data_IF_217777923795
#
_entry.id   IF_217777923795
#
_cell.length_a   1.000
_cell.length_b   1.000
_cell.length_c   1.000
_cell.angle_alpha   90.00
_cell.angle_beta   90.00
_cell.angle_gamma   90.00
#
_symmetry.space_group_name_H-M   'P 1'
#
loop_
_entity.id
_entity.type
_entity.pdbx_description
1 polymer ?
2 non-polymer ?
3 water ?
#
# COMPACT_ATOMS: atom_id res chain seq x y z
N UNK A 1 25.35 -9.34 19.44
CA UNK A 1 25.34 -8.27 18.41
C UNK A 1 23.92 -7.66 18.14
N UNK A 2 22.89 -8.48 17.88
CA UNK A 2 21.51 -7.91 17.65
C UNK A 2 20.88 -7.30 18.95
N UNK A 3 20.32 -6.09 18.85
CA UNK A 3 19.46 -5.56 19.91
C UNK A 3 18.20 -6.45 20.17
N UNK A 4 17.58 -6.26 21.34
CA UNK A 4 16.38 -7.03 21.73
C UNK A 4 15.37 -7.05 20.56
N UNK A 5 14.82 -8.23 20.33
CA UNK A 5 13.79 -8.49 19.37
C UNK A 5 12.59 -7.55 19.57
N UNK A 6 12.22 -6.85 18.50
CA UNK A 6 11.00 -5.96 18.52
C UNK A 6 9.72 -6.74 18.12
N UNK A 7 8.73 -6.79 18.97
CA UNK A 7 7.47 -7.44 18.64
C UNK A 7 6.59 -6.37 17.99
N UNK A 8 6.20 -6.53 16.74
CA UNK A 8 5.34 -5.56 16.08
C UNK A 8 3.98 -5.67 16.75
N UNK A 9 3.49 -4.57 17.29
CA UNK A 9 2.24 -4.55 18.02
C UNK A 9 1.07 -4.85 17.08
N UNK A 10 0.32 -5.93 17.32
CA UNK A 10 -0.86 -6.21 16.48
C UNK A 10 -1.92 -5.13 16.49
N UNK A 11 -1.90 -4.25 17.50
CA UNK A 11 -2.92 -3.21 17.61
C UNK A 11 -2.46 -1.85 17.08
N UNK A 12 -1.18 -1.80 16.71
CA UNK A 12 -0.60 -0.62 16.15
C UNK A 12 -0.89 0.61 17.01
N UNK A 13 -0.58 0.45 18.29
CA UNK A 13 -0.82 1.50 19.23
C UNK A 13 0.09 2.68 19.20
N UNK A 14 1.31 2.49 18.74
CA UNK A 14 2.30 3.54 18.69
C UNK A 14 3.25 3.29 17.50
N UNK A 15 2.75 3.57 16.29
CA UNK A 15 3.51 3.29 15.06
C UNK A 15 4.83 4.10 14.98
N UNK A 16 4.77 5.36 15.35
CA UNK A 16 5.95 6.19 15.36
C UNK A 16 7.08 5.76 16.33
N UNK A 17 6.68 5.34 17.52
CA UNK A 17 7.63 4.77 18.50
C UNK A 17 8.24 3.47 18.01
N UNK A 18 7.42 2.58 17.47
CA UNK A 18 7.93 1.33 16.84
C UNK A 18 8.92 1.59 15.69
N UNK A 19 8.55 2.51 14.81
CA UNK A 19 9.42 2.92 13.72
C UNK A 19 10.79 3.45 14.22
N UNK A 20 10.79 4.35 15.21
CA UNK A 20 12.03 4.84 15.82
C UNK A 20 12.84 3.70 16.45
N UNK A 21 12.17 2.72 17.05
CA UNK A 21 12.93 1.60 17.65
C UNK A 21 13.54 0.70 16.56
N UNK A 22 12.80 0.51 15.46
CA UNK A 22 13.36 -0.24 14.34
C UNK A 22 14.59 0.44 13.75
N UNK A 23 14.52 1.76 13.57
CA UNK A 23 15.66 2.50 13.05
C UNK A 23 16.88 2.37 13.95
N UNK A 24 16.69 2.51 15.27
CA UNK A 24 17.79 2.37 16.22
C UNK A 24 18.38 0.97 16.21
N UNK A 25 17.56 -0.02 15.89
CA UNK A 25 18.06 -1.40 15.82
C UNK A 25 18.66 -1.78 14.46
N UNK A 26 18.72 -0.84 13.53
CA UNK A 26 19.14 -1.16 12.20
C UNK A 26 20.64 -1.33 12.05
N UNK A 27 21.07 -1.76 10.88
CA UNK A 27 20.18 -1.83 9.69
C UNK A 27 19.34 -3.07 9.58
N UNK A 28 19.66 -4.10 10.38
CA UNK A 28 18.97 -5.39 10.36
C UNK A 28 18.51 -5.71 11.75
N UNK A 29 17.20 -5.67 11.99
CA UNK A 29 16.63 -5.82 13.31
C UNK A 29 15.89 -7.12 13.39
N UNK A 30 16.02 -7.82 14.49
CA UNK A 30 15.23 -9.00 14.75
C UNK A 30 13.81 -8.56 15.10
N UNK A 31 12.76 -9.18 14.53
CA UNK A 31 11.41 -8.80 14.94
C UNK A 31 10.53 -10.01 15.03
N UNK A 32 9.44 -9.82 15.73
CA UNK A 32 8.43 -10.81 15.86
C UNK A 32 7.19 -10.30 15.22
N UNK A 33 6.69 -11.01 14.23
CA UNK A 33 5.38 -10.74 13.68
C UNK A 33 4.29 -11.34 14.58
N UNK A 34 3.12 -10.69 14.65
CA UNK A 34 2.00 -11.25 15.45
C UNK A 34 1.70 -12.68 15.03
N UNK A 35 1.46 -13.53 16.02
CA UNK A 35 1.35 -14.95 15.82
C UNK A 35 2.66 -15.59 16.25
N UNK A 36 3.64 -14.80 16.68
CA UNK A 36 4.89 -15.37 17.25
C UNK A 36 5.99 -15.69 16.22
N UNK A 37 5.88 -15.24 14.96
CA UNK A 37 6.82 -15.69 13.89
C UNK A 37 8.03 -14.77 13.84
N UNK A 38 9.22 -15.30 14.10
CA UNK A 38 10.49 -14.52 14.06
C UNK A 38 10.98 -14.26 12.62
N UNK A 39 11.32 -13.00 12.34
CA UNK A 39 11.91 -12.64 11.06
C UNK A 39 12.92 -11.51 11.26
N UNK A 40 13.61 -11.10 10.20
CA UNK A 40 14.50 -9.94 10.21
C UNK A 40 13.82 -8.84 9.39
N UNK A 41 14.09 -7.61 9.80
CA UNK A 41 13.63 -6.42 9.11
C UNK A 41 14.81 -5.54 8.76
N UNK A 42 14.82 -5.02 7.53
CA UNK A 42 15.77 -4.03 7.14
C UNK A 42 15.08 -2.70 7.35
N UNK A 43 15.77 -1.85 8.13
CA UNK A 43 15.15 -0.66 8.67
C UNK A 43 15.88 0.66 8.36
N UNK A 44 16.87 0.59 7.48
CA UNK A 44 17.58 1.71 6.90
C UNK A 44 17.58 1.67 5.40
N UNK A 45 17.65 2.86 4.83
CA UNK A 45 17.47 3.05 3.43
C UNK A 45 18.48 2.38 2.49
N UNK A 46 19.77 2.67 2.69
CA UNK A 46 20.79 2.20 1.77
C UNK A 46 20.80 0.66 1.86
N UNK A 47 20.73 0.11 3.04
CA UNK A 47 20.70 -1.38 3.11
C UNK A 47 19.41 -1.99 2.52
N UNK A 48 18.29 -1.30 2.59
CA UNK A 48 17.04 -1.80 1.97
C UNK A 48 17.16 -1.91 0.48
N UNK A 49 17.67 -0.83 -0.13
CA UNK A 49 17.87 -0.83 -1.55
C UNK A 49 18.81 -1.96 -2.06
N UNK A 50 19.93 -2.15 -1.36
CA UNK A 50 20.89 -3.23 -1.68
C UNK A 50 20.20 -4.58 -1.57
N UNK A 51 19.43 -4.81 -0.51
CA UNK A 51 18.77 -6.12 -0.36
C UNK A 51 17.69 -6.37 -1.40
N UNK A 52 17.00 -5.32 -1.78
CA UNK A 52 15.91 -5.43 -2.71
C UNK A 52 16.43 -5.67 -4.12
N UNK A 53 17.71 -5.37 -4.40
CA UNK A 53 18.28 -5.72 -5.68
C UNK A 53 19.28 -6.88 -5.63
N UNK A 54 19.29 -7.65 -4.55
CA UNK A 54 20.27 -8.76 -4.41
C UNK A 54 19.59 -10.04 -4.86
N UNK A 55 20.15 -10.71 -5.85
CA UNK A 55 19.52 -11.93 -6.41
C UNK A 55 19.53 -13.12 -5.45
N UNK A 56 20.26 -13.05 -4.35
CA UNK A 56 20.25 -14.07 -3.34
C UNK A 56 19.05 -13.90 -2.39
N UNK A 57 18.33 -12.82 -2.52
CA UNK A 57 17.17 -12.61 -1.68
C UNK A 57 15.92 -12.82 -2.54
N UNK A 58 15.14 -13.85 -2.24
CA UNK A 58 14.03 -14.32 -3.15
C UNK A 58 12.65 -14.34 -2.51
N UNK A 59 11.62 -14.55 -3.32
CA UNK A 59 10.22 -14.74 -2.88
C UNK A 59 9.75 -16.17 -2.80
N UNK A 60 10.65 -17.13 -2.96
CA UNK A 60 10.32 -18.56 -3.01
C UNK A 60 10.19 -19.04 -1.58
N UNK A 61 8.94 -19.28 -1.16
CA UNK A 61 8.64 -19.67 0.20
C UNK A 61 9.19 -20.99 0.66
N UNK A 62 9.52 -21.90 -0.25
CA UNK A 62 10.25 -23.17 0.15
C UNK A 62 11.70 -22.96 0.63
N UNK A 63 12.23 -21.76 0.44
CA UNK A 63 13.56 -21.42 1.00
C UNK A 63 13.44 -21.10 2.49
N UNK A 64 12.24 -20.75 2.97
CA UNK A 64 12.05 -20.29 4.36
C UNK A 64 12.12 -21.46 5.35
N UNK A 65 13.05 -21.38 6.32
CA UNK A 65 13.21 -22.42 7.33
C UNK A 65 11.93 -22.68 8.10
N UNK A 66 11.29 -21.61 8.53
CA UNK A 66 10.10 -21.73 9.31
C UNK A 66 8.95 -22.46 8.57
N UNK A 67 8.83 -22.22 7.27
CA UNK A 67 7.84 -22.94 6.46
C UNK A 67 8.19 -24.41 6.35
N UNK A 68 9.41 -24.71 5.98
CA UNK A 68 9.86 -26.08 5.81
C UNK A 68 9.68 -26.90 7.13
N UNK A 69 9.87 -26.24 8.27
CA UNK A 69 9.78 -26.89 9.56
C UNK A 69 8.41 -26.92 10.13
N UNK A 70 7.41 -26.43 9.41
CA UNK A 70 6.05 -26.55 9.86
C UNK A 70 5.59 -25.58 10.95
N UNK A 71 6.30 -24.46 11.12
CA UNK A 71 5.99 -23.44 12.18
C UNK A 71 5.10 -22.23 11.70
N UNK A 72 4.67 -22.24 10.45
CA UNK A 72 3.74 -21.25 9.98
C UNK A 72 2.38 -21.89 9.75
N UNK A 73 1.41 -21.55 10.62
CA UNK A 73 0.10 -22.21 10.45
C UNK A 73 -0.61 -21.60 9.27
N UNK A 74 -1.38 -22.41 8.56
CA UNK A 74 -2.08 -21.95 7.38
C UNK A 74 -3.21 -21.00 7.70
N UNK A 75 -3.65 -21.01 8.95
CA UNK A 75 -4.65 -20.08 9.39
C UNK A 75 -4.08 -18.86 10.14
N UNK A 76 -2.79 -18.62 10.01
CA UNK A 76 -2.18 -17.33 10.42
C UNK A 76 -2.90 -16.17 9.73
N UNK A 77 -3.34 -15.16 10.48
CA UNK A 77 -4.00 -14.03 9.77
C UNK A 77 -3.20 -13.32 8.67
N UNK A 78 -1.87 -13.40 8.76
CA UNK A 78 -0.97 -12.85 7.73
C UNK A 78 -0.64 -13.82 6.55
N UNK A 79 -1.27 -15.01 6.55
CA UNK A 79 -0.96 -16.03 5.52
C UNK A 79 -1.13 -15.45 4.08
N UNK A 80 -2.11 -14.57 3.90
CA UNK A 80 -2.39 -14.02 2.61
C UNK A 80 -1.30 -13.09 2.11
N UNK A 81 -0.54 -12.50 3.02
CA UNK A 81 0.61 -11.65 2.67
C UNK A 81 1.84 -12.49 2.69
N UNK A 82 1.88 -13.53 3.51
CA UNK A 82 3.15 -14.27 3.62
C UNK A 82 3.25 -15.35 2.59
N UNK A 83 2.13 -15.87 2.11
CA UNK A 83 2.12 -16.95 1.13
C UNK A 83 1.05 -16.75 0.08
N UNK A 84 1.18 -15.68 -0.71
CA UNK A 84 0.16 -15.49 -1.70
C UNK A 84 0.32 -16.47 -2.90
N UNK A 85 -0.72 -16.61 -3.69
CA UNK A 85 -0.66 -17.54 -4.84
C UNK A 85 0.27 -17.00 -5.88
N UNK A 86 0.62 -17.86 -6.82
CA UNK A 86 1.56 -17.55 -7.88
C UNK A 86 1.15 -16.28 -8.70
N UNK A 87 2.07 -15.34 -8.84
CA UNK A 87 1.85 -14.11 -9.61
C UNK A 87 3.18 -13.50 -9.70
N UNK A 88 3.28 -12.37 -10.37
CA UNK A 88 4.52 -11.61 -10.45
C UNK A 88 5.12 -11.30 -9.09
N UNK A 89 4.27 -11.18 -8.07
CA UNK A 89 4.74 -10.84 -6.75
C UNK A 89 5.54 -11.95 -6.10
N UNK A 90 5.36 -13.20 -6.51
CA UNK A 90 5.91 -14.36 -5.81
C UNK A 90 6.99 -15.06 -6.58
N UNK A 91 7.44 -14.54 -7.71
CA UNK A 91 8.50 -15.20 -8.50
C UNK A 91 9.62 -14.23 -8.76
N UNK A 92 10.76 -14.74 -9.22
CA UNK A 92 11.88 -13.93 -9.66
C UNK A 92 12.36 -14.38 -11.06
N UNK A 93 13.39 -13.69 -11.59
CA UNK A 93 13.94 -13.97 -12.90
C UNK A 93 13.03 -13.82 -14.11
N UNK A 94 13.14 -14.80 -15.00
CA UNK A 94 12.39 -14.77 -16.25
C UNK A 94 10.87 -14.98 -16.04
N UNK A 95 10.48 -15.89 -15.13
CA UNK A 95 9.07 -15.96 -14.70
C UNK A 95 8.56 -14.58 -14.33
N UNK A 96 9.33 -13.82 -13.56
CA UNK A 96 8.83 -12.53 -13.07
C UNK A 96 8.62 -11.59 -14.24
N UNK A 97 9.58 -11.53 -15.15
CA UNK A 97 9.47 -10.63 -16.32
C UNK A 97 8.26 -11.00 -17.21
N UNK A 98 8.01 -12.31 -17.37
CA UNK A 98 6.82 -12.73 -18.12
C UNK A 98 5.56 -12.27 -17.39
N UNK A 99 5.46 -12.56 -16.09
CA UNK A 99 4.22 -12.32 -15.39
C UNK A 99 3.92 -10.85 -15.14
N UNK A 100 4.94 -10.01 -15.27
CA UNK A 100 4.81 -8.52 -15.02
C UNK A 100 4.54 -7.69 -16.29
N UNK A 101 5.07 -8.08 -17.44
CA UNK A 101 5.19 -7.10 -18.56
C UNK A 101 3.88 -6.41 -18.97
N UNK A 102 2.85 -7.19 -19.19
CA UNK A 102 1.58 -6.65 -19.62
C UNK A 102 1.00 -5.64 -18.61
N UNK A 103 1.04 -5.96 -17.35
CA UNK A 103 0.51 -5.03 -16.34
C UNK A 103 1.35 -3.83 -16.31
N UNK A 104 2.70 -3.99 -16.27
CA UNK A 104 3.55 -2.81 -16.19
C UNK A 104 3.35 -1.91 -17.44
N UNK A 105 3.24 -2.56 -18.60
CA UNK A 105 2.97 -1.82 -19.86
C UNK A 105 1.65 -1.05 -19.87
N UNK A 106 0.61 -1.53 -19.21
CA UNK A 106 -0.64 -0.81 -19.20
C UNK A 106 -0.62 0.41 -18.27
N UNK A 107 0.42 0.55 -17.47
CA UNK A 107 0.42 1.54 -16.36
C UNK A 107 1.60 2.48 -16.40
N UNK A 108 2.21 2.67 -17.58
CA UNK A 108 3.28 3.66 -17.75
C UNK A 108 2.70 5.08 -17.56
N UNK A 109 3.55 6.07 -17.31
CA UNK A 109 3.11 7.45 -17.15
C UNK A 109 2.20 7.94 -18.29
N UNK A 110 2.39 7.47 -19.50
CA UNK A 110 1.57 7.91 -20.63
C UNK A 110 0.24 7.18 -20.69
N UNK A 111 0.21 5.87 -20.46
CA UNK A 111 -1.08 5.13 -20.55
C UNK A 111 -2.02 5.64 -19.43
N UNK A 112 -1.40 6.10 -18.33
CA UNK A 112 -2.10 6.60 -17.19
C UNK A 112 -2.66 8.02 -17.43
N UNK A 113 -1.98 8.86 -18.19
CA UNK A 113 -2.52 10.19 -18.57
C UNK A 113 -3.85 10.11 -19.29
N UNK A 114 -4.04 9.04 -20.03
CA UNK A 114 -5.27 8.83 -20.73
C UNK A 114 -6.44 8.45 -19.79
N UNK A 115 -6.17 8.06 -18.54
CA UNK A 115 -7.22 7.82 -17.58
C UNK A 115 -7.61 9.10 -16.84
N UNK A 116 -6.92 10.21 -17.08
CA UNK A 116 -7.10 11.44 -16.29
C UNK A 116 -8.56 11.95 -16.23
N UNK A 117 -9.20 11.98 -17.39
CA UNK A 117 -10.56 12.54 -17.52
C UNK A 117 -11.56 11.66 -16.79
N UNK A 118 -11.45 10.36 -16.97
CA UNK A 118 -12.23 9.41 -16.17
C UNK A 118 -12.04 9.53 -14.66
N UNK A 119 -10.80 9.79 -14.23
CA UNK A 119 -10.53 9.97 -12.78
C UNK A 119 -11.10 11.31 -12.31
N UNK A 120 -10.94 12.36 -13.14
CA UNK A 120 -11.54 13.69 -12.83
C UNK A 120 -13.07 13.61 -12.67
N UNK A 121 -13.72 12.80 -13.49
CA UNK A 121 -15.17 12.61 -13.43
C UNK A 121 -15.55 11.98 -12.09
N UNK A 122 -14.99 10.82 -11.76
CA UNK A 122 -15.27 10.16 -10.48
C UNK A 122 -14.95 11.02 -9.23
N UNK A 123 -13.86 11.78 -9.29
CA UNK A 123 -13.51 12.73 -8.26
C UNK A 123 -14.60 13.78 -8.06
N UNK A 124 -15.11 14.38 -9.15
CA UNK A 124 -16.16 15.42 -9.02
C UNK A 124 -17.47 14.82 -8.50
N UNK A 125 -17.88 13.66 -9.01
CA UNK A 125 -19.01 12.91 -8.46
C UNK A 125 -18.89 12.61 -6.93
N UNK A 126 -17.70 12.23 -6.45
CA UNK A 126 -17.47 12.04 -4.98
C UNK A 126 -17.57 13.31 -4.23
N UNK A 127 -17.02 14.40 -4.77
CA UNK A 127 -17.17 15.71 -4.16
C UNK A 127 -18.62 16.22 -4.10
N UNK A 128 -19.48 15.84 -5.05
CA UNK A 128 -20.87 16.32 -5.03
C UNK A 128 -21.67 15.64 -3.94
N UNK A 129 -21.49 14.33 -3.77
CA UNK A 129 -21.95 13.64 -2.52
C UNK A 129 -21.50 14.31 -1.17
N UNK A 130 -20.22 14.62 -0.97
CA UNK A 130 -19.78 15.54 0.13
C UNK A 130 -20.43 16.89 -0.21
N UNK A 131 -20.64 17.82 0.72
CA UNK A 131 -21.36 19.08 0.33
C UNK A 131 -22.89 18.91 0.13
N UNK A 132 -23.31 17.78 -0.44
CA UNK A 132 -24.68 17.26 -0.26
C UNK A 132 -24.99 16.56 1.10
N UNK A 133 -23.97 16.33 1.96
CA UNK A 133 -24.21 15.83 3.34
C UNK A 133 -24.56 17.01 4.27
N UNK A 134 -25.34 16.78 5.38
CA UNK A 134 -25.77 17.82 6.36
C UNK A 134 -24.69 18.82 6.87
N UNK A 135 -24.82 20.09 6.48
CA UNK A 135 -23.78 21.12 6.72
C UNK A 135 -23.51 21.30 8.22
N UNK A 136 -22.23 21.38 8.59
CA UNK A 136 -21.82 21.63 9.98
C UNK A 136 -21.54 20.40 10.86
N UNK A 137 -22.23 19.28 10.62
CA UNK A 137 -21.94 18.03 11.31
C UNK A 137 -20.56 17.43 10.79
N UNK A 138 -19.76 16.81 11.69
CA UNK A 138 -18.54 16.13 11.21
C UNK A 138 -18.82 15.05 10.16
N UNK A 139 -17.91 14.92 9.21
CA UNK A 139 -17.99 13.82 8.26
C UNK A 139 -16.73 12.96 8.42
N UNK A 140 -16.87 11.69 8.11
CA UNK A 140 -15.73 10.80 8.09
C UNK A 140 -15.19 10.80 6.68
N UNK A 141 -14.13 11.56 6.48
CA UNK A 141 -13.62 11.76 5.11
C UNK A 141 -13.03 10.49 4.50
N UNK A 142 -12.60 9.55 5.34
CA UNK A 142 -12.16 8.24 4.86
C UNK A 142 -13.32 7.48 4.25
N UNK A 143 -14.39 7.23 5.00
CA UNK A 143 -15.51 6.45 4.45
C UNK A 143 -16.29 7.18 3.34
N UNK A 144 -16.26 8.50 3.31
CA UNK A 144 -17.01 9.29 2.33
C UNK A 144 -16.22 9.81 1.16
N UNK A 145 -14.90 9.69 1.16
CA UNK A 145 -14.11 10.25 0.04
C UNK A 145 -12.88 9.42 -0.26
N UNK A 146 -12.04 9.20 0.75
CA UNK A 146 -10.77 8.56 0.55
C UNK A 146 -10.97 7.10 0.21
N UNK A 147 -11.95 6.39 0.79
CA UNK A 147 -12.20 4.99 0.44
C UNK A 147 -12.83 4.87 -0.97
N UNK A 148 -14.02 5.50 -1.20
CA UNK A 148 -14.70 5.17 -2.44
C UNK A 148 -13.99 5.57 -3.73
N UNK A 149 -13.34 6.70 -3.74
CA UNK A 149 -12.71 7.17 -4.96
C UNK A 149 -11.63 6.24 -5.47
N UNK A 150 -10.60 5.89 -4.68
CA UNK A 150 -9.66 4.94 -5.25
C UNK A 150 -10.26 3.56 -5.53
N UNK A 151 -11.26 3.14 -4.77
CA UNK A 151 -11.91 1.85 -5.09
C UNK A 151 -12.59 1.91 -6.47
N UNK A 152 -13.21 3.03 -6.80
CA UNK A 152 -13.78 3.18 -8.12
C UNK A 152 -12.79 3.31 -9.22
N UNK A 153 -11.69 4.02 -9.00
CA UNK A 153 -10.72 4.19 -10.09
C UNK A 153 -10.16 2.82 -10.43
N UNK A 154 -9.76 2.06 -9.40
CA UNK A 154 -9.14 0.77 -9.67
C UNK A 154 -10.14 -0.28 -10.23
N UNK A 155 -11.37 -0.29 -9.73
CA UNK A 155 -12.44 -1.19 -10.25
C UNK A 155 -12.69 -1.00 -11.73
N UNK A 156 -12.78 0.28 -12.12
CA UNK A 156 -12.94 0.71 -13.51
C UNK A 156 -11.75 0.35 -14.38
N UNK A 157 -10.53 0.55 -13.88
CA UNK A 157 -9.36 0.11 -14.64
C UNK A 157 -9.42 -1.41 -14.96
N UNK A 158 -9.84 -2.24 -13.98
CA UNK A 158 -9.86 -3.71 -14.07
C UNK A 158 -11.25 -4.30 -14.49
N UNK A 159 -12.26 -3.46 -14.48
CA UNK A 159 -13.61 -3.85 -14.89
C UNK A 159 -14.27 -4.71 -13.84
N UNK A 160 -14.11 -4.33 -12.58
CA UNK A 160 -14.85 -4.97 -11.54
C UNK A 160 -16.20 -4.24 -11.45
N UNK A 161 -17.29 -4.99 -11.28
CA UNK A 161 -18.62 -4.39 -11.14
C UNK A 161 -18.88 -3.86 -9.72
N UNK A 162 -19.57 -2.72 -9.64
CA UNK A 162 -19.91 -2.10 -8.38
C UNK A 162 -20.74 -2.97 -7.46
N UNK A 163 -21.53 -3.91 -8.01
CA UNK A 163 -22.25 -4.89 -7.15
C UNK A 163 -21.31 -5.82 -6.34
N UNK A 164 -20.08 -6.00 -6.81
CA UNK A 164 -19.09 -6.75 -6.04
C UNK A 164 -18.38 -5.93 -4.95
N UNK A 165 -18.53 -4.61 -4.94
CA UNK A 165 -17.77 -3.79 -3.95
C UNK A 165 -18.05 -4.09 -2.48
N UNK A 166 -19.34 -4.38 -2.08
CA UNK A 166 -19.62 -4.55 -0.64
C UNK A 166 -19.00 -5.77 -0.03
N UNK A 167 -19.03 -6.86 -0.78
CA UNK A 167 -18.38 -8.06 -0.31
C UNK A 167 -16.80 -7.96 -0.39
N UNK A 168 -16.26 -7.32 -1.42
CA UNK A 168 -14.83 -7.04 -1.50
C UNK A 168 -14.34 -6.31 -0.25
N UNK A 169 -15.05 -5.24 0.10
CA UNK A 169 -14.73 -4.45 1.28
C UNK A 169 -14.71 -5.24 2.57
N UNK A 170 -15.74 -6.05 2.77
CA UNK A 170 -15.82 -6.89 3.95
C UNK A 170 -14.68 -7.94 3.95
N UNK A 171 -14.37 -8.51 2.80
CA UNK A 171 -13.35 -9.58 2.77
C UNK A 171 -11.93 -9.01 3.00
N UNK A 172 -11.65 -7.87 2.37
CA UNK A 172 -10.39 -7.19 2.55
C UNK A 172 -10.14 -6.65 3.95
N UNK A 173 -11.18 -6.17 4.62
CA UNK A 173 -11.07 -5.83 6.06
C UNK A 173 -10.67 -7.05 6.90
N UNK A 174 -11.13 -8.26 6.58
CA UNK A 174 -10.64 -9.47 7.28
C UNK A 174 -9.24 -9.87 6.84
N UNK A 175 -8.93 -9.72 5.58
CA UNK A 175 -7.61 -10.12 5.03
C UNK A 175 -6.48 -9.32 5.68
N UNK A 176 -6.69 -8.03 5.90
CA UNK A 176 -5.67 -7.15 6.47
C UNK A 176 -5.58 -7.08 8.01
N UNK A 177 -6.65 -7.37 8.71
CA UNK A 177 -6.68 -7.32 10.15
C UNK A 177 -5.89 -8.44 10.89
N UNK A 178 -5.12 -8.05 11.90
CA UNK A 178 -4.52 -8.98 12.87
C UNK A 178 -5.51 -9.63 13.81
N UNK A 179 -6.71 -9.09 13.91
CA UNK A 179 -7.73 -9.60 14.77
C UNK A 179 -8.67 -10.62 14.12
N UNK A 180 -8.45 -11.02 12.88
CA UNK A 180 -9.31 -12.02 12.28
C UNK A 180 -9.01 -13.32 12.98
N UNK A 181 -10.02 -13.95 13.61
CA UNK A 181 -9.74 -15.24 14.33
C UNK A 181 -9.16 -16.31 13.37
N UNK A 182 -8.08 -17.00 13.75
CA UNK A 182 -7.53 -18.09 12.90
C UNK A 182 -8.60 -18.97 12.28
N UNK A 183 -9.60 -19.33 13.08
CA UNK A 183 -10.71 -20.18 12.62
C UNK A 183 -11.48 -19.56 11.42
N UNK A 184 -11.43 -18.24 11.27
CA UNK A 184 -12.09 -17.52 10.13
C UNK A 184 -11.17 -17.39 8.89
N UNK A 185 -9.88 -17.61 9.04
CA UNK A 185 -8.94 -17.29 7.95
C UNK A 185 -9.13 -18.16 6.69
N UNK A 186 -9.27 -19.47 6.85
CA UNK A 186 -9.43 -20.39 5.71
C UNK A 186 -10.59 -20.08 4.81
N UNK A 187 -11.76 -19.82 5.39
CA UNK A 187 -12.96 -19.47 4.59
C UNK A 187 -12.82 -18.07 3.97
N UNK A 188 -12.15 -17.15 4.64
CA UNK A 188 -11.86 -15.84 3.98
C UNK A 188 -11.02 -16.00 2.75
N UNK A 189 -9.95 -16.79 2.83
CA UNK A 189 -9.10 -17.01 1.65
C UNK A 189 -9.88 -17.72 0.53
N UNK A 190 -10.69 -18.69 0.88
CA UNK A 190 -11.51 -19.37 -0.15
C UNK A 190 -12.50 -18.42 -0.81
N UNK A 191 -13.16 -17.57 -0.01
CA UNK A 191 -14.12 -16.59 -0.52
C UNK A 191 -13.47 -15.57 -1.42
N UNK A 192 -12.31 -15.04 -0.98
CA UNK A 192 -11.63 -14.06 -1.87
C UNK A 192 -11.29 -14.74 -3.21
N UNK A 193 -10.71 -15.91 -3.12
CA UNK A 193 -10.28 -16.65 -4.32
C UNK A 193 -11.46 -17.02 -5.20
N UNK A 194 -12.57 -17.46 -4.60
CA UNK A 194 -13.82 -17.78 -5.40
C UNK A 194 -14.41 -16.53 -6.03
N UNK A 195 -14.39 -15.40 -5.34
CA UNK A 195 -14.87 -14.16 -5.93
C UNK A 195 -14.00 -13.63 -7.08
N UNK A 196 -12.69 -13.70 -6.97
CA UNK A 196 -11.87 -13.26 -8.13
C UNK A 196 -11.92 -14.22 -9.33
N UNK A 197 -12.03 -15.50 -9.05
CA UNK A 197 -12.19 -16.53 -10.08
C UNK A 197 -13.49 -16.26 -10.88
N UNK A 198 -14.53 -15.86 -10.17
CA UNK A 198 -15.84 -15.63 -10.76
C UNK A 198 -15.75 -14.39 -11.62
N UNK A 199 -15.09 -13.33 -11.13
CA UNK A 199 -14.88 -12.13 -11.93
C UNK A 199 -14.10 -12.45 -13.18
N UNK A 200 -13.06 -13.29 -13.09
CA UNK A 200 -12.24 -13.58 -14.28
C UNK A 200 -13.00 -14.46 -15.30
N UNK A 201 -13.68 -15.52 -14.86
CA UNK A 201 -14.63 -16.30 -15.73
C UNK A 201 -15.64 -15.39 -16.48
N UNK A 202 -16.31 -14.47 -15.78
CA UNK A 202 -17.23 -13.53 -16.43
C UNK A 202 -16.58 -12.68 -17.51
N UNK A 203 -15.34 -12.19 -17.26
CA UNK A 203 -14.65 -11.35 -18.27
C UNK A 203 -14.24 -12.15 -19.48
N UNK A 204 -13.86 -13.39 -19.27
CA UNK A 204 -13.48 -14.28 -20.41
C UNK A 204 -14.63 -14.33 -21.53
N UNK A 205 -15.87 -14.47 -21.10
CA UNK A 205 -17.03 -14.67 -21.99
C UNK A 205 -17.79 -13.34 -22.23
N UNK A 206 -17.32 -12.26 -21.63
CA UNK A 206 -17.93 -10.95 -21.77
C UNK A 206 -16.87 -9.85 -21.63
N UNK A 207 -15.95 -9.79 -22.60
CA UNK A 207 -14.84 -8.80 -22.52
C UNK A 207 -15.32 -7.36 -22.35
N UNK A 208 -14.37 -6.49 -22.02
CA UNK A 208 -14.56 -5.03 -21.87
C UNK A 208 -13.27 -4.34 -22.28
N UNK A 209 -13.26 -3.01 -22.26
CA UNK A 209 -11.99 -2.25 -22.47
C UNK A 209 -11.47 -2.00 -21.06
N UNK A 210 -10.81 -3.01 -20.53
CA UNK A 210 -10.31 -3.00 -19.17
C UNK A 210 -9.13 -3.95 -19.13
N UNK A 211 -8.28 -3.79 -18.12
CA UNK A 211 -7.03 -4.50 -18.12
C UNK A 211 -7.23 -5.99 -17.89
N UNK A 212 -8.23 -6.40 -17.15
CA UNK A 212 -8.41 -7.84 -16.99
C UNK A 212 -8.64 -8.59 -18.32
N UNK A 213 -9.47 -7.98 -19.16
CA UNK A 213 -9.77 -8.50 -20.50
C UNK A 213 -8.55 -8.48 -21.36
N UNK A 214 -7.76 -7.42 -21.26
CA UNK A 214 -6.46 -7.44 -21.95
C UNK A 214 -5.52 -8.54 -21.47
N UNK A 215 -5.48 -8.83 -20.17
CA UNK A 215 -4.70 -9.99 -19.68
C UNK A 215 -5.22 -11.29 -20.27
N UNK A 216 -6.54 -11.46 -20.27
CA UNK A 216 -7.15 -12.68 -20.84
C UNK A 216 -6.83 -12.83 -22.35
N UNK A 217 -6.99 -11.74 -23.12
CA UNK A 217 -6.71 -11.71 -24.58
C UNK A 217 -5.28 -12.00 -25.02
N UNK A 218 -4.27 -11.77 -24.18
CA UNK A 218 -2.97 -12.40 -24.44
C UNK A 218 -2.99 -13.92 -24.03
N UNK A 219 -3.89 -14.71 -24.63
CA UNK A 219 -4.08 -16.18 -24.39
C UNK A 219 -3.66 -16.97 -25.62
N UNK A 220 -4.37 -16.70 -26.72
CA UNK A 220 -3.93 -17.09 -28.06
C UNK A 220 -2.85 -16.04 -28.40
N UNK A 221 -1.68 -16.23 -27.77
CA UNK A 221 -0.59 -15.22 -27.68
C UNK A 221 0.64 -15.84 -26.96
N UNK A 222 1.14 -16.95 -27.53
CA UNK A 222 2.19 -17.75 -26.92
C UNK A 222 1.82 -18.30 -25.54
N UNK A 223 0.51 -18.51 -25.32
CA UNK A 223 -0.11 -18.92 -24.00
C UNK A 223 -0.14 -17.83 -22.85
N UNK A 224 0.97 -17.12 -22.66
CA UNK A 224 1.19 -16.09 -21.62
C UNK A 224 0.58 -16.43 -20.23
N UNK A 225 -0.18 -15.55 -19.56
CA UNK A 225 -0.62 -15.84 -18.19
C UNK A 225 -1.65 -17.01 -18.08
N UNK A 226 -1.44 -17.93 -17.16
CA UNK A 226 -2.44 -18.94 -16.86
C UNK A 226 -3.65 -18.29 -16.17
N UNK A 227 -4.78 -19.00 -16.17
CA UNK A 227 -6.02 -18.58 -15.46
C UNK A 227 -5.70 -18.21 -14.00
N UNK A 228 -4.91 -19.07 -13.33
CA UNK A 228 -4.58 -18.86 -11.95
C UNK A 228 -3.72 -17.61 -11.76
N UNK A 229 -2.73 -17.39 -12.61
CA UNK A 229 -1.93 -16.18 -12.55
C UNK A 229 -2.79 -14.92 -12.77
N UNK A 230 -3.81 -14.98 -13.64
CA UNK A 230 -4.66 -13.81 -13.90
C UNK A 230 -5.47 -13.50 -12.67
N UNK A 231 -6.10 -14.51 -12.09
CA UNK A 231 -6.91 -14.37 -10.90
C UNK A 231 -6.08 -13.83 -9.70
N UNK A 232 -4.90 -14.38 -9.51
CA UNK A 232 -4.01 -13.95 -8.42
C UNK A 232 -3.52 -12.51 -8.63
N UNK A 233 -3.24 -12.18 -9.87
CA UNK A 233 -2.84 -10.82 -10.27
C UNK A 233 -3.98 -9.80 -10.07
N UNK A 234 -5.21 -10.18 -10.45
CA UNK A 234 -6.36 -9.32 -10.20
C UNK A 234 -6.53 -9.07 -8.74
N UNK A 235 -6.50 -10.11 -7.94
CA UNK A 235 -6.58 -9.95 -6.50
C UNK A 235 -5.54 -8.95 -5.89
N UNK A 236 -4.30 -9.14 -6.27
CA UNK A 236 -3.18 -8.26 -5.90
C UNK A 236 -3.46 -6.78 -6.33
N UNK A 237 -3.97 -6.56 -7.54
CA UNK A 237 -4.23 -5.20 -8.00
C UNK A 237 -5.36 -4.58 -7.24
N UNK A 238 -6.41 -5.35 -7.02
CA UNK A 238 -7.52 -4.78 -6.32
C UNK A 238 -7.25 -4.57 -4.83
N UNK A 239 -6.42 -5.40 -4.20
CA UNK A 239 -6.04 -5.09 -2.78
C UNK A 239 -5.45 -3.63 -2.58
N UNK A 240 -4.66 -3.12 -3.53
CA UNK A 240 -4.29 -1.66 -3.54
C UNK A 240 -5.47 -0.62 -3.36
N UNK A 241 -6.57 -0.88 -4.04
CA UNK A 241 -7.79 -0.09 -3.92
C UNK A 241 -8.55 -0.13 -2.62
N UNK A 242 -8.32 -1.15 -1.82
CA UNK A 242 -8.82 -1.20 -0.46
C UNK A 242 -7.76 -0.83 0.58
N UNK A 243 -6.56 -0.37 0.13
CA UNK A 243 -5.49 -0.16 1.06
C UNK A 243 -4.60 1.04 0.79
N UNK A 244 -3.63 0.95 -0.09
CA UNK A 244 -2.53 1.87 0.00
C UNK A 244 -2.91 3.24 -0.52
N UNK A 245 -3.70 3.27 -1.59
CA UNK A 245 -4.11 4.57 -2.19
C UNK A 245 -5.06 5.41 -1.29
N UNK A 246 -5.93 4.72 -0.57
CA UNK A 246 -6.77 5.29 0.48
C UNK A 246 -5.88 5.92 1.55
N UNK A 247 -4.91 5.15 2.01
CA UNK A 247 -3.98 5.65 3.04
C UNK A 247 -3.14 6.84 2.61
N UNK A 248 -2.69 6.86 1.40
CA UNK A 248 -1.97 8.04 0.96
C UNK A 248 -2.86 9.33 1.04
N UNK A 249 -4.10 9.27 0.57
CA UNK A 249 -4.98 10.43 0.61
C UNK A 249 -5.22 10.85 2.07
N UNK A 250 -5.56 9.87 2.92
CA UNK A 250 -5.80 10.15 4.35
C UNK A 250 -4.57 10.78 4.97
N UNK A 251 -3.40 10.21 4.72
CA UNK A 251 -2.19 10.73 5.34
C UNK A 251 -1.76 12.05 4.82
N UNK A 252 -2.13 12.40 3.58
CA UNK A 252 -1.86 13.75 3.09
C UNK A 252 -2.75 14.75 3.85
N UNK A 253 -4.04 14.48 3.96
CA UNK A 253 -4.89 15.38 4.75
C UNK A 253 -4.36 15.53 6.18
N UNK A 254 -4.01 14.42 6.84
CA UNK A 254 -3.47 14.50 8.17
C UNK A 254 -2.19 15.33 8.23
N UNK A 255 -1.26 15.17 7.28
CA UNK A 255 -0.02 16.03 7.29
C UNK A 255 -0.34 17.53 7.11
N UNK A 256 -1.22 17.83 6.20
CA UNK A 256 -1.56 19.22 5.95
C UNK A 256 -2.33 19.85 7.14
N UNK A 257 -3.23 19.09 7.77
CA UNK A 257 -3.93 19.58 8.93
C UNK A 257 -3.11 19.68 10.16
N UNK A 258 -1.84 19.27 10.12
CA UNK A 258 -0.95 19.41 11.26
C UNK A 258 0.25 20.27 10.94
N UNK A 259 0.30 20.92 9.76
CA UNK A 259 1.49 21.78 9.41
C UNK A 259 0.95 23.02 8.72
N UNK A 260 0.35 23.94 9.51
CA UNK A 260 -0.49 25.01 8.93
C UNK A 260 0.28 26.01 8.03
N UNK A 261 1.55 26.23 8.30
CA UNK A 261 2.39 27.10 7.41
C UNK A 261 2.48 26.50 5.98
N UNK A 262 2.73 25.18 5.88
CA UNK A 262 2.79 24.55 4.58
C UNK A 262 1.42 24.44 3.98
N UNK A 263 0.41 24.20 4.81
CA UNK A 263 -0.94 24.10 4.28
C UNK A 263 -1.23 25.39 3.46
N UNK A 264 -0.90 26.51 4.03
CA UNK A 264 -1.23 27.82 3.44
C UNK A 264 -0.52 27.97 2.12
N UNK A 265 0.76 27.59 2.08
CA UNK A 265 1.55 27.62 0.83
C UNK A 265 1.05 26.70 -0.24
N UNK A 266 0.50 25.56 0.15
CA UNK A 266 -0.01 24.61 -0.83
C UNK A 266 -1.28 25.10 -1.46
N UNK A 267 -2.16 25.66 -0.62
CA UNK A 267 -3.45 26.16 -1.13
C UNK A 267 -3.31 27.43 -1.98
N UNK A 268 -2.27 28.21 -1.69
CA UNK A 268 -1.68 29.23 -2.60
C UNK A 268 -1.15 28.89 -3.97
N UNK A 269 -0.62 27.68 -4.15
CA UNK A 269 0.20 27.39 -5.31
C UNK A 269 1.68 27.64 -5.14
N UNK A 270 2.15 28.16 -3.99
CA UNK A 270 3.59 28.28 -3.68
C UNK A 270 4.40 26.96 -3.46
N UNK A 271 3.73 25.89 -3.02
CA UNK A 271 4.31 24.51 -2.97
C UNK A 271 3.36 23.68 -3.79
N UNK A 272 3.86 22.86 -4.72
CA UNK A 272 2.95 22.10 -5.59
C UNK A 272 2.39 20.88 -4.88
N UNK A 273 1.23 20.41 -5.31
CA UNK A 273 0.66 19.21 -4.76
C UNK A 273 1.50 17.93 -4.90
N UNK A 274 2.15 17.78 -6.05
CA UNK A 274 2.99 16.63 -6.31
C UNK A 274 4.05 16.42 -5.23
N UNK A 275 4.71 17.50 -4.81
CA UNK A 275 5.67 17.55 -3.70
C UNK A 275 5.10 17.17 -2.34
N UNK A 276 3.86 17.58 -2.07
CA UNK A 276 3.17 17.21 -0.88
C UNK A 276 2.95 15.70 -0.87
N UNK A 277 2.54 15.16 -1.99
CA UNK A 277 2.31 13.72 -2.10
C UNK A 277 3.60 12.93 -1.92
N UNK A 278 4.68 13.39 -2.54
CA UNK A 278 5.94 12.68 -2.46
C UNK A 278 6.46 12.69 -1.02
N UNK A 279 6.37 13.82 -0.35
CA UNK A 279 6.83 13.92 1.03
C UNK A 279 5.98 13.10 2.02
N UNK A 280 4.71 12.88 1.72
CA UNK A 280 3.86 11.98 2.50
C UNK A 280 4.29 10.53 2.23
N UNK A 281 4.57 10.20 0.97
CA UNK A 281 5.05 8.90 0.68
C UNK A 281 6.35 8.62 1.43
N UNK A 282 7.26 9.59 1.55
CA UNK A 282 8.45 9.37 2.35
C UNK A 282 8.21 9.27 3.85
N UNK A 283 7.58 10.32 4.40
CA UNK A 283 7.50 10.55 5.82
C UNK A 283 6.39 9.77 6.56
N UNK A 284 5.29 9.48 5.93
CA UNK A 284 4.23 8.71 6.61
C UNK A 284 3.63 7.76 5.59
N UNK A 285 4.43 6.77 5.22
CA UNK A 285 4.18 5.95 4.05
C UNK A 285 3.01 4.97 4.21
N UNK A 286 2.27 4.63 3.13
CA UNK A 286 1.12 3.75 3.30
C UNK A 286 1.43 2.33 3.74
N UNK A 287 2.53 1.75 3.31
CA UNK A 287 2.93 0.42 3.66
C UNK A 287 4.09 0.44 4.63
N UNK A 288 3.80 0.05 5.86
CA UNK A 288 4.81 0.08 6.96
C UNK A 288 5.86 -1.03 6.80
N UNK A 289 5.41 -2.22 6.42
CA UNK A 289 6.27 -3.44 6.25
C UNK A 289 5.88 -4.18 5.01
N UNK A 290 6.88 -4.47 4.17
CA UNK A 290 6.68 -5.25 2.97
C UNK A 290 7.06 -6.70 3.30
N UNK A 291 6.09 -7.60 3.20
CA UNK A 291 6.29 -9.03 3.35
C UNK A 291 6.31 -9.69 1.96
N UNK A 292 7.18 -10.63 1.68
CA UNK A 292 8.21 -11.16 2.56
C UNK A 292 9.23 -11.84 1.66
N UNK A 293 10.49 -11.78 2.04
CA UNK A 293 11.55 -12.36 1.27
C UNK A 293 12.35 -13.39 2.07
N UNK A 294 13.17 -14.16 1.39
CA UNK A 294 13.98 -15.18 2.00
C UNK A 294 15.42 -15.25 1.44
N UNK A 295 16.34 -15.43 2.36
CA UNK A 295 17.76 -15.48 2.00
C UNK A 295 18.12 -16.88 1.51
N UNK A 296 18.62 -16.98 0.29
CA UNK A 296 19.11 -18.29 -0.20
C UNK A 296 20.50 -18.68 0.36
N UNK A 297 21.23 -17.76 0.99
CA UNK A 297 22.47 -18.07 1.69
C UNK A 297 22.69 -16.92 2.67
N UNK A 298 23.66 -17.03 3.57
CA UNK A 298 24.01 -15.97 4.50
C UNK A 298 24.34 -14.66 3.74
N UNK A 299 23.83 -13.53 4.18
CA UNK A 299 24.03 -12.22 3.49
C UNK A 299 24.51 -11.26 4.55
N UNK A 300 25.56 -10.51 4.26
CA UNK A 300 26.02 -9.44 5.15
C UNK A 300 25.10 -8.20 5.06
N UNK A 301 24.69 -7.62 6.16
CA UNK A 301 23.90 -6.43 6.10
C UNK A 301 24.46 -5.55 7.24
N UNK A 302 25.16 -4.49 6.91
CA UNK A 302 25.97 -3.73 7.89
C UNK A 302 26.98 -4.73 8.52
N UNK A 303 27.03 -4.75 9.83
CA UNK A 303 27.87 -5.68 10.63
C UNK A 303 27.11 -6.98 11.05
N UNK A 304 25.96 -7.30 10.42
CA UNK A 304 25.12 -8.39 10.84
C UNK A 304 25.05 -9.36 9.70
N UNK A 305 24.51 -10.52 9.98
CA UNK A 305 24.24 -11.56 9.00
C UNK A 305 22.74 -11.88 8.92
N UNK A 306 22.16 -11.77 7.74
CA UNK A 306 20.85 -12.33 7.49
C UNK A 306 21.08 -13.81 7.20
N UNK A 307 20.70 -14.73 8.10
CA UNK A 307 21.09 -16.13 7.79
C UNK A 307 20.27 -16.77 6.70
N UNK A 308 20.86 -17.80 6.14
CA UNK A 308 20.24 -18.61 5.10
C UNK A 308 18.90 -19.19 5.55
N UNK A 309 17.90 -19.11 4.67
CA UNK A 309 16.59 -19.64 4.95
C UNK A 309 15.76 -18.76 5.91
N UNK A 310 16.29 -17.64 6.37
CA UNK A 310 15.44 -16.74 7.21
C UNK A 310 14.63 -15.73 6.39
N UNK A 311 13.55 -15.25 7.01
CA UNK A 311 12.68 -14.23 6.43
C UNK A 311 13.13 -12.79 6.62
N UNK A 312 12.85 -11.97 5.61
CA UNK A 312 13.18 -10.58 5.61
C UNK A 312 11.96 -9.77 5.23
N UNK A 313 11.64 -8.81 6.08
CA UNK A 313 10.70 -7.76 5.77
C UNK A 313 11.39 -6.43 5.52
N UNK A 314 10.75 -5.56 4.75
CA UNK A 314 11.35 -4.23 4.42
C UNK A 314 10.46 -3.27 5.23
N UNK A 315 11.04 -2.60 6.22
CA UNK A 315 10.32 -1.68 7.14
C UNK A 315 10.35 -0.28 6.63
N UNK A 316 9.48 -0.04 5.64
CA UNK A 316 9.41 1.25 4.98
C UNK A 316 9.05 2.42 5.80
N UNK A 317 8.09 2.27 6.69
CA UNK A 317 7.77 3.35 7.69
C UNK A 317 9.04 3.74 8.45
N UNK A 318 9.76 2.75 8.94
CA UNK A 318 10.93 3.10 9.69
C UNK A 318 11.93 3.89 8.84
N UNK A 319 12.29 3.36 7.69
CA UNK A 319 13.39 3.88 6.90
C UNK A 319 12.95 5.14 6.15
N UNK A 320 11.66 5.46 6.11
CA UNK A 320 11.25 6.70 5.46
C UNK A 320 11.84 7.94 6.19
N UNK A 321 12.14 7.79 7.49
CA UNK A 321 12.75 8.89 8.28
C UNK A 321 14.19 8.71 8.65
N UNK A 322 14.92 8.16 7.72
CA UNK A 322 16.30 7.86 7.86
C UNK A 322 17.22 9.05 7.65
N UNK A 323 17.91 9.45 8.72
CA UNK A 323 18.76 10.62 8.67
C UNK A 323 19.95 10.46 7.78
N UNK A 324 20.51 9.26 7.67
CA UNK A 324 21.57 9.03 6.72
C UNK A 324 21.19 9.40 5.30
N UNK A 325 19.92 9.18 4.89
CA UNK A 325 19.56 9.45 3.53
C UNK A 325 19.13 10.90 3.33
N UNK A 326 18.38 11.46 4.27
CA UNK A 326 17.77 12.77 4.07
C UNK A 326 18.34 13.91 4.90
N UNK A 327 19.29 13.61 5.79
CA UNK A 327 19.84 14.64 6.66
C UNK A 327 19.05 14.85 7.95
N UNK A 328 19.47 15.84 8.74
CA UNK A 328 18.87 15.96 10.07
C UNK A 328 17.45 16.46 10.12
N UNK A 329 16.87 16.93 9.03
CA UNK A 329 15.44 17.19 9.01
C UNK A 329 14.58 15.94 8.60
N UNK A 330 15.19 14.76 8.48
CA UNK A 330 14.46 13.53 8.08
C UNK A 330 13.23 13.25 8.91
N UNK A 331 13.26 13.67 10.18
CA UNK A 331 12.13 13.50 11.09
C UNK A 331 10.92 14.37 10.83
N UNK A 332 11.06 15.40 10.04
CA UNK A 332 9.98 16.38 9.88
C UNK A 332 9.41 16.33 8.49
N UNK A 333 8.15 16.72 8.42
CA UNK A 333 7.46 16.82 7.18
C UNK A 333 7.78 18.13 6.57
N UNK A 334 8.33 18.08 5.37
CA UNK A 334 8.71 19.29 4.62
C UNK A 334 8.42 19.02 3.17
N UNK A 335 7.32 19.58 2.72
CA UNK A 335 6.83 19.32 1.38
C UNK A 335 7.69 19.85 0.25
N UNK A 336 8.64 20.75 0.56
CA UNK A 336 9.58 21.24 -0.48
C UNK A 336 10.87 20.37 -0.63
N UNK A 337 11.07 19.35 0.22
CA UNK A 337 12.27 18.50 0.21
C UNK A 337 12.53 17.98 -1.23
N UNK A 338 13.73 18.15 -1.78
CA UNK A 338 13.75 18.04 -3.24
C UNK A 338 14.41 16.91 -3.90
N UNK A 339 15.65 16.69 -3.50
CA UNK A 339 15.93 15.31 -3.77
C UNK A 339 14.99 14.61 -2.70
N UNK A 340 14.07 13.78 -3.16
CA UNK A 340 13.24 12.97 -2.33
C UNK A 340 13.11 11.66 -3.01
N UNK A 341 14.16 10.87 -2.92
CA UNK A 341 14.15 9.59 -3.55
C UNK A 341 13.75 8.42 -2.64
N UNK A 342 12.54 8.52 -2.15
CA UNK A 342 12.02 7.55 -1.24
C UNK A 342 11.79 6.21 -1.96
N UNK A 343 11.61 5.17 -1.19
CA UNK A 343 11.23 3.89 -1.69
C UNK A 343 9.92 3.38 -1.17
N UNK A 344 8.94 4.28 -1.09
CA UNK A 344 7.59 3.91 -0.70
C UNK A 344 6.98 2.86 -1.60
N UNK A 345 7.43 2.88 -2.86
CA UNK A 345 6.95 1.95 -3.88
C UNK A 345 7.87 0.76 -4.10
N UNK A 346 8.89 0.61 -3.27
CA UNK A 346 9.77 -0.54 -3.38
C UNK A 346 10.96 -0.11 -4.15
N UNK A 347 11.67 -1.09 -4.62
CA UNK A 347 12.87 -0.90 -5.37
C UNK A 347 13.32 -2.23 -5.97
N UNK A 348 14.03 -2.15 -7.08
CA UNK A 348 14.51 -3.35 -7.78
C UNK A 348 13.41 -3.93 -8.65
N UNK A 349 13.50 -5.23 -8.95
CA UNK A 349 12.60 -5.73 -9.96
C UNK A 349 11.07 -5.72 -9.59
N UNK A 350 10.72 -5.77 -8.30
CA UNK A 350 9.33 -5.80 -7.90
C UNK A 350 8.81 -4.40 -7.62
N UNK A 351 9.54 -3.34 -7.98
CA UNK A 351 9.10 -1.96 -7.74
C UNK A 351 7.68 -1.74 -8.26
N UNK A 352 6.85 -1.05 -7.45
CA UNK A 352 5.41 -0.90 -7.78
C UNK A 352 5.20 -0.50 -9.26
N UNK A 353 4.42 -1.25 -9.99
CA UNK A 353 4.11 -0.81 -11.37
C UNK A 353 2.93 0.14 -11.42
N UNK A 354 2.17 0.22 -10.35
CA UNK A 354 1.06 1.15 -10.25
C UNK A 354 1.39 2.53 -9.72
N UNK A 355 2.67 2.88 -9.63
CA UNK A 355 3.02 4.06 -8.88
C UNK A 355 2.52 5.31 -9.59
N UNK A 356 2.64 5.31 -10.91
CA UNK A 356 2.17 6.44 -11.68
C UNK A 356 0.66 6.63 -11.57
N UNK A 357 -0.10 5.54 -11.52
CA UNK A 357 -1.57 5.63 -11.29
C UNK A 357 -1.90 6.22 -9.93
N UNK A 358 -1.20 5.79 -8.87
CA UNK A 358 -1.51 6.27 -7.56
C UNK A 358 -1.16 7.73 -7.43
N UNK A 359 -0.04 8.14 -8.04
CA UNK A 359 0.29 9.57 -8.05
C UNK A 359 -0.77 10.42 -8.80
N UNK A 360 -1.24 9.93 -9.91
CA UNK A 360 -2.21 10.64 -10.71
C UNK A 360 -3.55 10.81 -9.92
N UNK A 361 -4.11 9.74 -9.35
CA UNK A 361 -5.31 9.76 -8.47
C UNK A 361 -5.20 10.73 -7.30
N UNK A 362 -4.12 10.67 -6.54
CA UNK A 362 -3.97 11.55 -5.41
C UNK A 362 -3.74 12.96 -5.85
N UNK A 363 -3.00 13.11 -6.94
CA UNK A 363 -2.72 14.43 -7.52
C UNK A 363 -3.92 15.16 -8.13
N UNK A 364 -4.99 14.43 -8.44
CA UNK A 364 -6.27 14.97 -8.83
C UNK A 364 -7.21 15.10 -7.58
N UNK A 365 -7.43 14.01 -6.83
CA UNK A 365 -8.35 14.01 -5.64
C UNK A 365 -8.04 15.12 -4.67
N UNK A 366 -6.79 15.33 -4.32
CA UNK A 366 -6.49 16.21 -3.27
C UNK A 366 -6.63 17.72 -3.64
N UNK A 367 -6.09 18.18 -4.78
CA UNK A 367 -6.44 19.58 -5.13
C UNK A 367 -7.96 19.74 -5.28
N UNK A 368 -8.66 18.82 -5.90
CA UNK A 368 -10.11 19.04 -6.03
C UNK A 368 -10.83 19.14 -4.64
N UNK A 369 -10.41 18.34 -3.66
CA UNK A 369 -10.92 18.42 -2.31
C UNK A 369 -10.76 19.77 -1.71
N UNK A 370 -9.54 20.25 -1.65
CA UNK A 370 -9.28 21.52 -0.99
C UNK A 370 -9.60 22.80 -1.83
N UNK A 371 -9.84 22.65 -3.13
CA UNK A 371 -10.31 23.77 -3.90
C UNK A 371 -11.79 23.94 -3.60
N UNK A 372 -12.53 22.84 -3.50
CA UNK A 372 -13.95 22.88 -3.18
C UNK A 372 -14.21 23.24 -1.67
N UNK A 373 -13.31 22.84 -0.79
CA UNK A 373 -13.45 23.01 0.63
C UNK A 373 -12.22 23.58 1.22
N UNK A 374 -11.97 24.86 0.98
CA UNK A 374 -10.73 25.46 1.42
C UNK A 374 -10.57 25.71 2.93
N UNK A 375 -11.61 25.53 3.73
CA UNK A 375 -11.41 25.64 5.20
C UNK A 375 -11.53 24.27 5.92
N UNK A 376 -11.49 23.18 5.15
CA UNK A 376 -11.38 21.81 5.68
C UNK A 376 -10.42 21.69 6.86
N UNK A 377 -10.95 21.16 7.94
CA UNK A 377 -10.07 20.82 9.09
C UNK A 377 -10.53 19.55 9.77
N UNK A 378 -9.70 19.00 10.64
CA UNK A 378 -10.07 17.84 11.42
C UNK A 378 -11.11 18.31 12.44
N UNK A 379 -12.09 17.47 12.71
CA UNK A 379 -13.11 17.71 13.74
C UNK A 379 -12.72 17.12 15.10
N UNK A 380 -11.53 16.50 15.20
CA UNK A 380 -11.01 15.92 16.44
C UNK A 380 -9.60 16.37 16.58
N UNK A 381 -9.02 16.26 17.80
CA UNK A 381 -7.60 16.61 17.88
C UNK A 381 -6.73 15.60 17.08
N UNK A 382 -5.63 16.05 16.53
CA UNK A 382 -4.83 15.23 15.63
C UNK A 382 -4.36 13.94 16.38
N UNK A 383 -4.00 14.09 17.67
CA UNK A 383 -3.57 13.00 18.55
C UNK A 383 -4.70 11.93 18.80
N UNK A 384 -5.97 12.23 18.51
CA UNK A 384 -7.01 11.24 18.62
C UNK A 384 -7.21 10.38 17.38
N UNK A 385 -6.44 10.61 16.31
CA UNK A 385 -6.52 9.73 15.15
C UNK A 385 -5.78 8.47 15.55
N UNK A 386 -6.28 7.34 15.16
CA UNK A 386 -5.72 6.10 15.62
C UNK A 386 -5.60 5.11 14.44
N UNK A 387 -4.52 4.35 14.47
CA UNK A 387 -4.31 3.26 13.48
C UNK A 387 -5.22 2.07 13.68
N UNK A 388 -5.70 1.48 12.59
CA UNK A 388 -6.34 0.16 12.63
C UNK A 388 -5.33 -0.95 12.94
N UNK A 389 -5.86 -2.09 13.44
CA UNK A 389 -5.01 -3.19 13.81
C UNK A 389 -4.54 -3.98 12.57
N UNK A 390 -3.69 -3.34 11.78
CA UNK A 390 -3.19 -3.84 10.51
C UNK A 390 -1.72 -3.59 10.57
N UNK A 391 -0.95 -4.64 10.79
CA UNK A 391 0.45 -4.51 11.17
C UNK A 391 1.38 -4.10 10.02
N UNK A 392 1.01 -4.41 8.78
CA UNK A 392 1.78 -4.11 7.62
C UNK A 392 1.38 -2.79 6.90
N UNK A 393 0.23 -2.21 7.22
CA UNK A 393 -0.25 -0.98 6.56
C UNK A 393 -0.44 0.12 7.60
N UNK A 394 -0.33 1.33 7.16
CA UNK A 394 -0.47 2.47 8.03
C UNK A 394 -1.84 3.04 7.70
N UNK A 395 -2.89 2.49 8.27
CA UNK A 395 -4.29 2.98 8.07
C UNK A 395 -5.03 3.44 9.32
N UNK A 396 -5.82 4.49 9.17
CA UNK A 396 -6.56 5.06 10.23
C UNK A 396 -7.94 4.48 10.25
N UNK A 397 -8.51 4.40 11.45
CA UNK A 397 -9.92 4.01 11.66
C UNK A 397 -10.91 5.02 11.07
N UNK A 398 -10.64 6.31 11.19
CA UNK A 398 -11.57 7.32 10.67
C UNK A 398 -10.81 8.59 10.50
N UNK A 399 -11.32 9.51 9.66
CA UNK A 399 -10.67 10.82 9.54
C UNK A 399 -11.75 11.89 9.64
N UNK A 400 -12.16 12.17 10.85
CA UNK A 400 -13.32 13.04 11.05
C UNK A 400 -12.96 14.50 10.71
N UNK A 401 -13.69 15.08 9.77
CA UNK A 401 -13.36 16.46 9.36
C UNK A 401 -14.61 17.36 9.39
N UNK A 402 -14.36 18.64 9.48
CA UNK A 402 -15.43 19.68 9.19
C UNK A 402 -15.07 20.29 7.85
N UNK A 403 -15.91 20.04 6.88
CA UNK A 403 -15.71 20.50 5.53
C UNK A 403 -15.65 22.01 5.46
N UNK A 404 -16.54 22.66 6.20
CA UNK A 404 -16.43 24.07 6.42
C UNK A 404 -16.81 25.00 5.27
N UNK A 405 -17.66 24.57 4.36
CA UNK A 405 -18.38 25.57 3.47
C UNK A 405 -17.79 25.79 2.06
N UNK A 406 -18.57 25.45 1.04
CA UNK A 406 -18.01 25.16 -0.25
C UNK A 406 -17.52 26.33 -1.09
N UNK A 407 -16.79 25.97 -2.14
CA UNK A 407 -16.35 26.78 -3.32
C UNK A 407 -15.40 27.90 -2.97
N UNK A 408 -15.03 28.70 -3.97
CA UNK A 408 -14.24 29.90 -3.75
C UNK A 408 -12.79 29.58 -4.02
N UNK A 409 -11.94 29.72 -2.98
CA UNK A 409 -10.50 29.37 -3.04
C UNK A 409 -9.58 30.32 -2.25
#
# INVERSE_FOLDING_TARGET
RLMTRIALDPFVRDLDGESAALRAAGPLAEVELPGGVHVYAVTRHAEARALLTDSRVVKDIDVWNAWRRGEIPMDWPLIGLANPGRSMLTVDGADHRRLRTLVAQALTVKRVERLRAGIEALTNASLEKLAALPAGEPVDLKAEFAYPLPMNVISELMGVDAADHPRLKELFEKFFSTQTPPEEVPQMMADLGALFTKIVDAKRTNPGDDLTSALIAASENGDHLTDEEIVNTLQLIIAAGHETTISLIVNVVEALQTHPEQRKKVLNGEIGWDGVIEETLRWNTPTSHVLIRFATEDIEVGDKILPKGEGLIISFGALGRDEEQYGPTAGEFDATRTPNRHIAFGHGPHVCPGAALSRLEAGIALPALYERFPELDLAVPASDLRNKPIVTQNDLHELPVKLGCPFGGDA
#
